data_IF_568945640850
#
_entry.id   IF_568945640850
#
_cell.length_a   1.000
_cell.length_b   1.000
_cell.length_c   1.000
_cell.angle_alpha   90.00
_cell.angle_beta   90.00
_cell.angle_gamma   90.00
#
_symmetry.space_group_name_H-M   'P 1'
#
loop_
_entity.id
_entity.type
_entity.pdbx_description
1 polymer ?
#
# COMPACT_ATOMS: atom_id res chain seq x y z
N UNK A 1 -6.35 2.30 -2.86
CA UNK A 1 -6.85 2.47 -3.99
C UNK A 1 -5.61 1.92 -4.73
N UNK A 2 -4.73 2.23 -4.85
CA UNK A 2 -3.58 1.72 -5.90
C UNK A 2 -3.07 0.05 -5.05
N UNK A 3 -3.26 -0.22 -4.25
CA UNK A 3 -3.44 -1.63 -3.63
C UNK A 3 -4.16 -2.36 -4.24
N UNK A 4 -5.62 -1.80 -4.57
CA UNK A 4 -6.42 -2.89 -5.23
C UNK A 4 -6.57 -2.85 -6.84
N UNK A 5 -6.13 -1.54 -7.36
CA UNK A 5 -6.02 -1.49 -8.99
C UNK A 5 -4.66 -2.06 -9.28
N UNK A 6 -3.41 -2.49 -8.07
CA UNK A 6 -2.65 -3.23 -8.91
C UNK A 6 -2.56 -4.63 -8.64
N UNK A 7 -3.44 -5.12 -7.63
CA UNK A 7 -3.60 -6.38 -7.62
C UNK A 7 -5.29 -6.82 -8.82
N UNK A 8 -5.56 -5.82 -9.30
CA UNK A 8 -6.37 -6.37 -10.55
C UNK A 8 -5.65 -6.47 -11.66
N UNK A 9 -4.65 -5.72 -11.99
CA UNK A 9 -3.41 -5.60 -12.66
C UNK A 9 -3.08 -7.06 -13.04
N UNK A 10 -1.82 -7.23 -11.92
CA UNK A 10 -1.67 -8.57 -11.85
C UNK A 10 -2.48 -10.23 -11.92
N UNK A 11 -3.52 -9.79 -11.27
CA UNK A 11 -4.64 -11.04 -11.36
C UNK A 11 -4.78 -11.41 -13.07
N UNK A 12 -5.18 -9.97 -13.95
CA UNK A 12 -5.50 -9.99 -15.33
C UNK A 12 -3.85 -10.22 -16.33
N UNK A 13 -3.48 -10.40 -15.65
CA UNK A 13 -1.74 -10.85 -16.12
C UNK A 13 -1.43 -12.04 -15.86
N UNK A 14 -2.43 -12.69 -15.74
CA UNK A 14 -2.32 -14.11 -14.64
C UNK A 14 -0.79 -14.54 -13.66
N UNK A 15 -0.74 -13.52 -13.20
CA UNK A 15 0.51 -13.27 -12.02
C UNK A 15 0.09 -12.50 -10.77
N UNK A 16 -0.98 -13.34 -10.23
CA UNK A 16 -1.66 -13.02 -9.27
C UNK A 16 -0.66 -13.71 -7.79
N UNK A 17 -0.28 -14.87 -8.73
CA UNK A 17 0.97 -15.62 -7.42
C UNK A 17 2.03 -15.03 -7.26
N UNK A 18 2.69 -14.31 -8.25
CA UNK A 18 4.06 -13.51 -8.16
C UNK A 18 4.12 -13.00 -7.26
N UNK A 19 2.75 -12.19 -6.57
CA UNK A 19 3.16 -10.73 -6.38
C UNK A 19 1.99 -10.42 -4.84
N UNK A 20 2.86 -10.26 -3.77
CA UNK A 20 2.08 -9.60 -2.27
C UNK A 20 2.16 -8.43 -2.52
N UNK A 21 0.41 -7.96 -2.38
CA UNK A 21 0.50 -6.46 -2.84
C UNK A 21 -0.31 -5.63 -1.59
N UNK A 22 0.30 -4.74 -0.68
CA UNK A 22 -0.17 -4.34 0.49
C UNK A 22 0.13 -2.75 0.75
N UNK A 23 -1.10 -1.70 1.07
CA UNK A 23 -0.85 -0.37 1.77
C UNK A 23 -0.74 -0.01 3.49
N UNK A 24 -0.12 0.43 3.07
CA UNK A 24 -0.17 0.81 4.89
C UNK A 24 0.20 2.63 4.83
N UNK A 25 -0.62 3.32 5.87
CA UNK A 25 -0.15 4.59 5.84
C UNK A 25 0.92 4.77 6.91
N UNK A 26 1.76 6.42 6.31
CA UNK A 26 2.60 6.51 7.52
C UNK A 26 2.42 7.54 8.57
N UNK A 27 1.19 7.54 8.98
CA UNK A 27 0.29 8.74 9.75
C UNK A 27 -0.15 7.40 10.60
N UNK A 28 -1.22 8.04 11.67
CA UNK A 28 -1.88 7.40 12.26
C UNK A 28 -3.14 7.59 12.25
N UNK A 29 -3.23 9.02 11.51
CA UNK A 29 -5.10 9.77 11.41
C UNK A 29 -5.97 8.67 10.71
N UNK A 30 -5.92 7.59 9.96
CA UNK A 30 -6.97 6.57 9.62
C UNK A 30 -6.81 5.61 10.00
N UNK A 31 -6.12 5.08 10.74
CA UNK A 31 -5.85 3.35 11.27
C UNK A 31 -7.44 2.83 11.59
N UNK A 32 -7.46 2.15 11.08
CA UNK A 32 -8.72 1.21 11.20
C UNK A 32 -9.91 1.47 10.40
N UNK A 33 -9.98 2.76 9.44
CA UNK A 33 -10.96 3.24 8.81
C UNK A 33 -10.66 2.20 7.27
N UNK A 34 -11.75 1.91 6.81
CA UNK A 34 -12.14 1.45 5.67
C UNK A 34 -11.92 2.50 4.63
N UNK A 35 -11.88 1.82 3.85
CA UNK A 35 -11.74 2.63 2.09
C UNK A 35 -12.66 3.85 1.84
N UNK A 36 -12.06 4.80 1.90
CA UNK A 36 -12.99 6.45 1.65
C UNK A 36 -14.15 6.12 0.82
N UNK A 37 -15.31 5.97 1.10
CA UNK A 37 -16.45 5.53 0.04
C UNK A 37 -16.61 6.06 -1.23
N UNK A 38 -15.88 7.45 -1.30
CA UNK A 38 -15.97 7.43 -2.95
C UNK A 38 -15.28 7.17 -4.17
N UNK A 39 -13.81 7.08 -3.31
CA UNK A 39 -12.69 6.04 -3.86
C UNK A 39 -13.36 4.54 -4.28
N UNK A 40 -14.10 3.69 -2.75
CA UNK A 40 -14.80 2.32 -3.38
C UNK A 40 -16.08 2.53 -4.37
N UNK A 41 -16.60 3.63 -3.86
CA UNK A 41 -17.42 3.11 -5.71
C UNK A 41 -16.52 3.22 -7.28
N UNK A 42 -15.78 4.39 -7.10
CA UNK A 42 -14.72 4.59 -8.33
C UNK A 42 -14.32 2.85 -8.37
N UNK A 43 -13.91 2.32 -7.72
CA UNK A 43 -13.15 0.83 -8.19
C UNK A 43 -14.38 0.02 -8.19
N UNK A 44 -15.08 -0.11 -7.73
CA UNK A 44 -16.45 -0.51 -8.22
C UNK A 44 -16.69 -0.41 -9.47
N UNK A 45 -16.96 0.93 -9.94
CA UNK A 45 -17.53 1.15 -11.31
C UNK A 45 -16.54 0.39 -11.94
N UNK A 46 -15.06 -0.54 -11.80
CA UNK A 46 -14.05 -1.00 -12.65
C UNK A 46 -13.94 -2.09 -12.36
N UNK A 47 -15.37 -2.64 -11.49
CA UNK A 47 -14.93 -4.22 -10.89
C UNK A 47 -14.10 -4.86 -9.95
N UNK A 48 -13.52 -3.85 -9.39
CA UNK A 48 -12.41 -3.87 -8.49
C UNK A 48 -13.23 -4.15 -7.05
N UNK A 49 -13.59 -4.66 -5.85
CA UNK A 49 -13.88 -5.04 -4.59
C UNK A 49 -12.49 -4.67 -3.78
N UNK A 50 -12.64 -4.01 -2.63
CA UNK A 50 -12.19 -3.89 -1.34
C UNK A 50 -12.55 -3.67 0.02
N UNK A 51 -13.33 -4.81 -0.24
CA UNK A 51 -13.87 -5.10 0.99
C UNK A 51 -13.41 -5.42 2.14
N UNK A 52 -13.10 -5.10 3.61
CA UNK A 52 -12.74 -5.95 4.26
C UNK A 52 -11.65 -4.82 4.81
N UNK A 53 -10.70 -4.32 3.58
CA UNK A 53 -9.77 -3.28 4.40
C UNK A 53 -9.70 -2.54 4.92
N UNK A 54 -8.85 -1.78 5.95
CA UNK A 54 -8.96 -0.94 6.68
C UNK A 54 -7.50 -0.39 7.00
N UNK A 55 -7.65 0.89 7.02
CA UNK A 55 -5.92 1.63 7.35
C UNK A 55 -4.85 0.96 8.16
N UNK A 56 -3.76 0.48 7.88
CA UNK A 56 -3.18 0.73 8.90
C UNK A 56 -2.07 1.01 9.03
N UNK A 57 -0.76 1.40 9.84
CA UNK A 57 0.07 2.52 9.93
C UNK A 57 1.68 0.91 9.42
N UNK A 58 2.15 1.78 8.56
CA UNK A 58 3.42 1.18 8.32
C UNK A 58 4.48 0.78 9.45
N UNK A 59 4.87 -0.25 9.95
CA UNK A 59 6.23 -0.60 10.77
C UNK A 59 7.06 -0.84 10.22
N UNK A 60 8.48 -1.04 11.17
CA UNK A 60 9.52 -1.14 10.57
C UNK A 60 9.85 -2.61 10.39
N UNK A 61 9.04 -3.67 10.73
CA UNK A 61 9.08 -4.77 10.43
C UNK A 61 8.30 -5.02 8.57
N UNK A 62 7.98 -4.25 8.11
CA UNK A 62 7.47 -3.94 6.87
C UNK A 62 8.87 -3.98 5.73
N UNK A 63 9.58 -3.34 6.33
CA UNK A 63 10.87 -2.74 5.52
C UNK A 63 11.74 -4.44 5.46
N UNK A 64 11.59 -5.60 6.51
CA UNK A 64 12.14 -6.68 5.97
C UNK A 64 11.04 -7.56 5.40
N UNK A 65 9.77 -7.58 5.89
CA UNK A 65 8.80 -8.62 4.82
C UNK A 65 8.68 -7.95 3.53
N UNK A 66 8.80 -6.90 2.88
CA UNK A 66 8.63 -6.58 1.39
C UNK A 66 9.45 -6.32 0.72
N UNK A 67 9.91 -6.48 -0.49
CA UNK A 67 10.89 -6.49 -1.34
C UNK A 67 11.04 -4.74 -1.72
N UNK A 68 9.64 -4.30 -1.76
CA UNK A 68 9.75 -2.99 -2.30
C UNK A 68 8.58 -1.92 -1.74
N UNK A 69 9.21 -0.98 -0.82
CA UNK A 69 8.17 0.01 -0.62
C UNK A 69 8.05 1.33 -1.70
N UNK A 70 6.58 1.37 -1.90
CA UNK A 70 6.50 2.59 -2.67
C UNK A 70 5.94 4.04 -1.66
N UNK A 71 6.25 5.10 -1.95
CA UNK A 71 5.61 6.17 -1.54
C UNK A 71 5.04 6.59 -2.67
N UNK A 72 4.49 7.71 -2.14
CA UNK A 72 3.60 8.73 -3.43
C UNK A 72 4.47 10.08 -3.22
N UNK A 73 4.71 10.18 -2.64
CA UNK A 73 5.41 11.64 -2.45
C UNK A 73 6.99 11.68 -1.68
N UNK A 74 7.58 13.02 -1.39
CA UNK A 74 8.63 12.86 -0.88
C UNK A 74 8.33 13.07 0.84
N UNK A 75 6.70 13.43 1.45
CA UNK A 75 6.64 13.48 2.28
C UNK A 75 6.48 12.25 3.18
N UNK A 76 6.04 11.55 2.44
CA UNK A 76 5.38 9.45 3.15
C UNK A 76 7.13 8.83 2.51
N UNK A 77 7.87 9.72 1.84
CA UNK A 77 9.60 9.25 1.54
C UNK A 77 10.00 9.33 3.11
N UNK A 78 10.12 10.59 3.41
CA UNK A 78 10.83 10.90 4.95
C UNK A 78 10.10 10.22 6.08
N UNK A 79 8.92 10.05 5.87
CA UNK A 79 7.68 9.14 7.18
C UNK A 79 8.63 7.72 6.95
N UNK A 80 8.40 7.58 5.79
CA UNK A 80 8.98 5.99 5.25
C UNK A 80 10.22 5.49 6.43
N UNK A 81 11.47 6.65 5.85
CA UNK A 81 12.92 6.43 6.27
C UNK A 81 13.05 6.61 7.53
N UNK A 82 11.74 7.23 8.16
CA UNK A 82 11.68 7.50 9.77
C UNK A 82 11.50 5.80 10.33
N UNK A 83 10.38 5.65 9.72
CA UNK A 83 9.73 4.33 10.64
C UNK A 83 10.51 3.20 10.43
N UNK A 84 11.32 3.37 9.17
CA UNK A 84 12.30 2.33 8.93
C UNK A 84 13.80 2.30 9.82
N UNK A 85 14.23 3.66 9.59
CA UNK A 85 15.59 3.77 10.76
C UNK A 85 16.49 3.91 9.43
N UNK A 86 16.36 4.52 8.10
CA UNK A 86 16.73 4.29 6.85
C UNK A 86 16.58 3.60 5.87
N UNK A 87 17.63 3.35 4.59
CA UNK A 87 16.49 2.58 3.50
C UNK A 87 18.42 1.76 3.28
N UNK A 88 19.48 0.78 4.66
CA UNK A 88 20.43 0.15 4.15
C UNK A 88 20.48 -0.62 2.87
N UNK A 89 19.24 -1.35 2.28
CA UNK A 89 18.90 -2.00 1.44
C UNK A 89 18.19 -1.03 0.32
N UNK A 90 18.24 -0.73 -0.44
CA UNK A 90 17.82 0.33 -1.43
C UNK A 90 16.35 -0.64 -1.61
N UNK A 91 15.38 -0.51 -0.57
CA UNK A 91 13.33 -0.74 -0.72
C UNK A 91 12.60 -0.14 -0.82
N UNK A 92 13.56 1.17 -0.42
CA UNK A 92 12.26 2.32 -0.45
C UNK A 92 12.48 3.50 -1.71
N UNK A 93 11.43 3.50 -2.01
CA UNK A 93 11.23 4.00 -3.72
C UNK A 93 10.26 5.24 -3.57
N UNK A 94 10.42 6.13 -4.07
CA UNK A 94 8.84 7.05 -5.18
C UNK A 94 7.98 6.43 -6.03
#
# INVERSE_FOLDING_TARGET
MAEFVMKDLVKKAGRESDFYIESAATSTEEIGNEVYPPARRKLAEHGIGCKGKTARQMRRADYDRFDLLIGMDDWNIRNMNRICGGDPNPTLTL
#
